data_IF_722938311741
#
_entry.id   IF_722938311741
#
_cell.length_a   1.000
_cell.length_b   1.000
_cell.length_c   1.000
_cell.angle_alpha   90.00
_cell.angle_beta   90.00
_cell.angle_gamma   90.00
#
_symmetry.space_group_name_H-M   'P 1'
#
loop_
_entity.id
_entity.type
_entity.pdbx_description
1 polymer ?
#
# COMPACT_ATOMS: atom_id res chain seq x y z
N UNK A 1 7.68 -10.60 -10.50
CA UNK A 1 8.11 -11.52 -11.66
C UNK A 1 9.19 -11.06 -12.01
N UNK A 2 10.55 -12.15 -11.72
CA UNK A 2 11.92 -11.66 -12.35
C UNK A 2 11.80 -11.98 -13.83
N UNK A 3 12.90 -11.11 -14.54
CA UNK A 3 13.43 -11.45 -15.40
C UNK A 3 15.19 -11.21 -15.69
N UNK A 4 15.27 -12.45 -16.73
CA UNK A 4 16.91 -12.58 -16.84
C UNK A 4 17.11 -12.14 -18.27
N UNK A 5 17.69 -11.16 -18.29
CA UNK A 5 17.81 -10.96 -19.80
C UNK A 5 19.76 -11.29 -20.00
N UNK A 6 20.44 -11.71 -21.32
CA UNK A 6 21.63 -11.22 -21.69
C UNK A 6 21.76 -11.91 -23.18
N UNK A 7 22.95 -11.03 -23.34
CA UNK A 7 23.04 -10.99 -25.17
C UNK A 7 24.83 -11.44 -25.36
N UNK A 8 24.93 -11.66 -26.62
CA UNK A 8 26.22 -12.18 -27.19
C UNK A 8 26.68 -13.76 -26.87
N UNK A 9 26.19 -14.63 -27.03
CA UNK A 9 26.41 -15.63 -27.15
C UNK A 9 26.40 -16.81 -28.53
N UNK A 10 27.03 -17.60 -28.11
CA UNK A 10 26.90 -18.43 -29.53
C UNK A 10 28.13 -19.74 -28.78
N UNK A 11 27.52 -20.69 -29.10
CA UNK A 11 27.00 -20.99 -29.84
C UNK A 11 25.43 -20.77 -28.76
N UNK A 12 24.07 -21.69 -28.76
CA UNK A 12 22.95 -21.30 -28.10
C UNK A 12 23.45 -21.54 -26.48
N UNK A 13 22.96 -20.28 -25.68
CA UNK A 13 23.68 -20.78 -23.94
C UNK A 13 22.60 -21.86 -23.22
N UNK A 14 22.87 -22.31 -22.14
CA UNK A 14 21.64 -22.83 -21.11
C UNK A 14 21.79 -21.37 -19.98
N UNK A 15 20.37 -21.52 -20.06
CA UNK A 15 20.11 -20.71 -18.69
C UNK A 15 18.69 -21.07 -17.67
N UNK A 16 19.15 -21.36 -16.69
CA UNK A 16 18.27 -21.28 -15.30
C UNK A 16 18.68 -20.56 -14.68
N UNK A 17 17.24 -20.19 -13.91
CA UNK A 17 17.55 -19.87 -12.24
C UNK A 17 18.29 -21.21 -11.61
N UNK A 18 18.70 -20.52 -10.62
CA UNK A 18 18.59 -21.12 -9.20
C UNK A 18 18.29 -20.51 -7.79
N UNK A 19 18.00 -21.35 -6.94
CA UNK A 19 17.74 -20.97 -5.53
C UNK A 19 18.93 -21.01 -4.88
N UNK A 20 19.20 -20.29 -3.40
CA UNK A 20 20.19 -20.55 -2.84
C UNK A 20 20.89 -21.66 -2.38
N UNK A 21 20.13 -22.95 -2.35
CA UNK A 21 20.57 -24.07 -2.25
C UNK A 21 21.20 -24.92 -3.62
N UNK A 22 21.11 -24.24 -4.73
CA UNK A 22 21.59 -24.31 -6.18
C UNK A 22 20.70 -25.12 -7.13
N UNK A 23 18.97 -25.39 -6.41
CA UNK A 23 17.94 -26.14 -7.09
C UNK A 23 17.70 -25.46 -8.13
N UNK A 24 17.59 -25.66 -8.98
CA UNK A 24 16.61 -25.01 -10.53
C UNK A 24 14.95 -25.20 -10.17
N UNK A 25 14.74 -23.38 -10.22
CA UNK A 25 13.52 -23.12 -10.21
C UNK A 25 12.97 -23.21 -11.27
N UNK A 26 11.56 -23.28 -11.74
CA UNK A 26 10.92 -23.85 -12.87
C UNK A 26 10.56 -22.36 -13.60
N UNK A 27 10.99 -21.67 -14.65
CA UNK A 27 11.09 -20.81 -15.33
C UNK A 27 9.15 -20.68 -16.30
N UNK A 28 8.64 -19.46 -15.76
CA UNK A 28 7.54 -18.89 -16.22
C UNK A 28 7.74 -18.63 -18.06
N UNK A 29 8.28 -17.64 -18.50
CA UNK A 29 9.26 -17.85 -19.82
C UNK A 29 10.58 -18.24 -19.76
N UNK A 30 10.60 -18.83 -21.55
CA UNK A 30 11.92 -18.67 -21.85
C UNK A 30 11.91 -18.30 -23.47
N UNK A 31 12.52 -17.09 -23.91
CA UNK A 31 13.00 -16.94 -25.56
C UNK A 31 14.41 -16.26 -25.68
N UNK A 32 14.40 -16.57 -27.08
CA UNK A 32 15.73 -16.49 -27.27
C UNK A 32 15.64 -15.98 -28.98
N UNK A 33 16.29 -14.57 -29.06
CA UNK A 33 16.60 -14.07 -30.69
C UNK A 33 17.95 -13.92 -31.16
N UNK A 34 17.95 -14.08 -32.41
CA UNK A 34 19.49 -13.47 -33.25
C UNK A 34 19.59 -12.41 -33.49
N UNK A 35 20.59 -11.66 -32.95
CA UNK A 35 21.30 -10.38 -33.65
C UNK A 35 21.72 -10.52 -35.21
N UNK A 36 21.63 -9.14 -35.21
CA UNK A 36 22.52 -8.62 -36.65
C UNK A 36 24.23 -9.38 -36.77
N UNK A 37 24.30 -9.93 -35.94
CA UNK A 37 25.73 -10.33 -35.77
C UNK A 37 25.99 -12.13 -35.76
N UNK A 38 24.84 -12.29 -35.81
CA UNK A 38 24.21 -14.12 -35.55
C UNK A 38 24.66 -14.26 -34.47
N UNK A 39 24.76 -13.55 -32.97
CA UNK A 39 24.98 -14.10 -31.54
C UNK A 39 23.54 -13.95 -31.12
N UNK A 40 23.53 -14.95 -29.98
CA UNK A 40 21.93 -15.09 -29.40
C UNK A 40 22.10 -14.13 -28.28
N UNK A 41 20.65 -13.84 -28.12
CA UNK A 41 20.27 -12.83 -26.96
C UNK A 41 18.95 -13.54 -26.02
N UNK A 42 18.87 -14.26 -24.89
CA UNK A 42 18.17 -14.47 -24.00
C UNK A 42 17.37 -13.88 -23.23
N UNK A 43 16.52 -14.52 -23.00
CA UNK A 43 15.43 -13.64 -21.96
C UNK A 43 14.96 -14.97 -21.44
N UNK A 44 15.01 -14.91 -19.85
CA UNK A 44 14.10 -16.06 -19.02
C UNK A 44 13.49 -15.23 -17.62
N UNK A 45 12.16 -15.66 -17.24
CA UNK A 45 11.70 -15.11 -16.57
C UNK A 45 10.70 -15.92 -15.87
N UNK A 46 11.03 -15.71 -14.38
CA UNK A 46 10.30 -16.43 -13.18
C UNK A 46 9.39 -15.82 -12.53
N UNK A 47 8.04 -16.80 -11.98
CA UNK A 47 7.26 -16.28 -10.93
C UNK A 47 7.87 -17.20 -9.60
N UNK A 48 8.30 -16.04 -8.88
CA UNK A 48 8.54 -16.35 -7.47
C UNK A 48 7.40 -16.61 -6.50
N UNK A 49 7.55 -17.25 -5.63
CA UNK A 49 6.35 -17.14 -4.79
C UNK A 49 6.47 -16.22 -3.95
N UNK A 50 5.34 -16.13 -2.91
CA UNK A 50 5.65 -15.27 -1.68
C UNK A 50 6.48 -15.54 -0.15
N UNK A 51 7.04 -16.89 -0.53
CA UNK A 51 8.12 -17.34 0.79
C UNK A 51 9.37 -17.68 0.16
N UNK A 52 9.74 -17.03 -1.04
CA UNK A 52 11.63 -16.95 -1.57
C UNK A 52 12.01 -15.94 -0.83
N UNK A 53 12.32 -15.99 0.43
CA UNK A 53 13.08 -15.21 1.26
C UNK A 53 14.71 -15.63 0.64
N UNK A 54 14.90 -16.59 0.07
CA UNK A 54 16.24 -16.78 -0.39
C UNK A 54 16.67 -15.94 -1.69
N UNK A 55 18.17 -15.32 -1.64
CA UNK A 55 18.72 -15.26 -3.27
C UNK A 55 18.15 -15.67 -4.20
N UNK A 56 18.22 -15.31 -5.52
CA UNK A 56 18.07 -16.03 -6.35
C UNK A 56 18.98 -15.74 -7.70
N UNK A 57 19.46 -16.64 -8.12
CA UNK A 57 20.53 -16.32 -9.39
C UNK A 57 19.78 -16.93 -10.65
N UNK A 58 20.23 -16.13 -11.75
CA UNK A 58 20.38 -16.53 -12.52
C UNK A 58 21.56 -16.71 -13.49
N UNK A 59 21.60 -18.41 -13.77
CA UNK A 59 22.96 -18.69 -14.65
C UNK A 59 22.91 -19.08 -16.02
N UNK A 60 23.79 -18.50 -16.44
CA UNK A 60 24.03 -19.13 -17.72
C UNK A 60 25.09 -19.27 -18.29
N UNK A 61 25.21 -20.66 -19.27
CA UNK A 61 26.87 -21.35 -19.67
C UNK A 61 26.20 -21.61 -20.84
N UNK A 62 27.50 -21.32 -21.37
CA UNK A 62 28.14 -22.10 -22.56
C UNK A 62 28.31 -22.98 -22.65
N UNK A 63 27.71 -24.38 -23.58
CA UNK A 63 28.18 -25.61 -23.36
C UNK A 63 29.01 -25.53 -24.18
N UNK A 64 30.16 -25.27 -24.66
CA UNK A 64 31.37 -25.04 -25.67
C UNK A 64 32.20 -24.55 -24.55
N UNK A 65 32.12 -23.56 -24.09
CA UNK A 65 33.38 -22.94 -23.54
C UNK A 65 33.43 -23.88 -21.78
N UNK A 66 32.36 -23.89 -21.10
CA UNK A 66 32.27 -24.19 -20.05
C UNK A 66 32.17 -23.04 -18.94
N UNK A 67 31.91 -21.63 -20.24
CA UNK A 67 32.15 -20.32 -19.32
C UNK A 67 30.62 -20.37 -18.63
N UNK A 68 30.35 -19.59 -17.44
CA UNK A 68 29.53 -19.49 -16.47
C UNK A 68 29.37 -17.94 -16.76
N UNK A 69 28.17 -17.41 -16.62
CA UNK A 69 28.25 -15.95 -15.84
C UNK A 69 26.39 -15.93 -14.79
N UNK A 70 26.69 -15.88 -13.91
CA UNK A 70 26.01 -15.54 -12.68
C UNK A 70 25.32 -14.03 -12.75
N UNK A 71 23.95 -13.81 -12.32
CA UNK A 71 23.36 -12.26 -11.74
C UNK A 71 22.11 -12.98 -10.46
N UNK A 72 22.56 -12.59 -8.98
CA UNK A 72 22.00 -12.53 -8.19
C UNK A 72 21.25 -11.59 -7.84
N UNK A 73 19.91 -11.77 -7.10
CA UNK A 73 19.09 -10.77 -6.59
C UNK A 73 18.44 -11.41 -5.55
N UNK A 74 18.48 -10.02 -4.39
CA UNK A 74 18.03 -10.51 -3.07
C UNK A 74 16.49 -9.88 -3.34
N UNK A 75 15.26 -10.68 -2.73
CA UNK A 75 14.16 -9.93 -2.70
C UNK A 75 14.15 -9.54 -1.15
N UNK A 76 13.50 -8.34 -0.76
CA UNK A 76 13.57 -8.02 0.58
C UNK A 76 12.17 -8.32 0.83
N UNK A 77 12.25 -8.96 2.16
CA UNK A 77 11.10 -9.03 2.83
C UNK A 77 9.76 -8.14 3.11
N UNK A 78 9.99 -7.18 2.67
CA UNK A 78 9.07 -5.82 2.91
C UNK A 78 8.11 -5.76 1.45
N UNK A 79 8.96 -6.31 0.96
CA UNK A 79 8.03 -6.65 -0.41
C UNK A 79 6.60 -7.99 -0.72
N UNK A 80 6.91 -8.76 0.64
CA UNK A 80 5.17 -9.97 0.78
C UNK A 80 4.91 -9.61 1.69
N UNK A 81 5.54 -9.17 2.77
CA UNK A 81 5.47 -8.26 4.17
C UNK A 81 3.82 -7.04 4.15
N UNK A 82 3.85 -6.59 3.32
CA UNK A 82 3.19 -5.69 2.83
C UNK A 82 1.49 -5.61 2.94
N UNK A 83 1.73 -6.71 2.35
CA UNK A 83 0.40 -6.64 1.84
C UNK A 83 -0.46 -7.70 3.19
N UNK A 84 -0.25 -8.00 3.99
CA UNK A 84 -1.17 -8.64 4.96
C UNK A 84 -1.18 -8.17 6.57
N UNK A 85 -0.20 -7.47 6.88
CA UNK A 85 0.04 -6.42 8.15
C UNK A 85 -0.36 -5.33 7.89
N UNK A 86 -0.70 -4.58 6.34
CA UNK A 86 -0.81 -3.12 6.19
C UNK A 86 -2.46 -3.12 6.63
N UNK A 87 -2.56 -4.54 5.60
CA UNK A 87 -4.64 -4.57 6.04
C UNK A 87 -4.90 -4.84 6.97
N UNK A 88 -4.19 -5.30 7.72
CA UNK A 88 -5.17 -5.61 9.05
C UNK A 88 -4.62 -4.11 10.41
N UNK A 89 -3.81 -3.37 10.46
CA UNK A 89 -3.67 -2.32 10.92
C UNK A 89 -4.06 -1.07 10.51
N UNK A 90 -4.49 -1.20 9.25
CA UNK A 90 -5.39 0.18 8.88
C UNK A 90 -6.83 -0.15 8.88
N UNK A 91 -7.35 -1.46 9.38
CA UNK A 91 -8.65 -1.59 9.95
C UNK A 91 -9.09 -1.71 11.26
N UNK A 92 -8.02 -1.96 12.00
CA UNK A 92 -7.80 -1.54 13.51
C UNK A 92 -8.27 -0.32 13.45
N UNK A 93 -7.47 0.87 13.16
CA UNK A 93 -7.42 1.82 13.19
C UNK A 93 -8.30 2.59 12.81
N UNK A 94 -9.15 2.46 12.15
CA UNK A 94 -10.32 2.67 11.30
C UNK A 94 -11.39 2.26 12.15
N UNK A 95 -11.09 1.10 13.40
CA UNK A 95 -11.87 0.63 13.80
C UNK A 95 -12.24 1.68 15.43
N UNK A 96 -11.18 1.68 15.45
CA UNK A 96 -10.91 2.57 17.03
C UNK A 96 -11.49 4.12 16.53
N UNK A 97 -11.62 4.84 15.63
CA UNK A 97 -11.95 5.76 14.46
C UNK A 97 -13.46 5.93 14.94
N UNK A 98 -13.66 4.82 14.11
CA UNK A 98 -15.43 4.47 14.28
C UNK A 98 -15.59 4.48 15.94
N UNK A 99 -14.94 3.91 16.58
CA UNK A 99 -15.59 3.79 18.02
C UNK A 99 -15.73 5.27 18.86
N UNK A 100 -14.63 5.96 18.82
CA UNK A 100 -14.75 7.61 19.08
C UNK A 100 -15.96 8.55 18.40
N UNK A 101 -15.75 8.09 16.91
CA UNK A 101 -17.03 9.01 16.68
C UNK A 101 -18.39 8.20 17.18
N UNK A 102 -18.67 6.92 17.63
CA UNK A 102 -19.67 6.42 18.45
C UNK A 102 -20.01 7.33 19.53
N UNK A 103 -19.16 7.52 20.55
CA UNK A 103 -18.84 8.13 21.52
C UNK A 103 -19.17 9.36 21.57
N UNK A 104 -18.59 9.81 21.18
CA UNK A 104 -18.70 11.12 20.97
C UNK A 104 -20.21 11.72 20.28
N UNK A 105 -20.73 11.04 19.31
CA UNK A 105 -22.54 11.18 19.13
C UNK A 105 -23.02 10.87 19.90
N UNK A 106 -22.92 9.56 20.74
CA UNK A 106 -23.90 9.09 21.88
C UNK A 106 -23.73 10.35 22.95
N UNK A 107 -22.25 10.67 23.65
CA UNK A 107 -22.42 11.79 24.24
C UNK A 107 -23.47 13.01 24.05
N UNK A 108 -23.61 13.54 22.57
CA UNK A 108 -23.90 15.13 21.83
C UNK A 108 -25.16 14.59 21.88
N UNK A 109 -26.07 13.10 21.57
CA UNK A 109 -27.37 13.07 21.48
C UNK A 109 -27.73 13.09 22.65
N UNK A 110 -27.35 12.61 24.44
CA UNK A 110 -27.93 12.87 25.59
C UNK A 110 -27.65 14.53 25.94
N UNK A 111 -27.11 14.94 25.24
CA UNK A 111 -27.10 16.77 25.96
C UNK A 111 -27.49 17.43 24.90
N UNK A 112 -28.22 17.07 23.99
CA UNK A 112 -28.69 18.01 22.88
C UNK A 112 -30.08 17.45 22.29
N UNK A 113 -31.09 18.47 23.06
CA UNK A 113 -32.19 18.27 22.62
C UNK A 113 -32.43 18.85 21.28
N UNK A 114 -31.49 20.18 20.93
CA UNK A 114 -31.64 20.74 19.54
C UNK A 114 -30.93 20.99 18.41
N UNK A 115 -31.21 20.40 17.41
CA UNK A 115 -30.99 20.33 16.22
C UNK A 115 -29.97 18.85 16.13
N UNK A 116 -30.25 17.57 16.14
CA UNK A 116 -29.63 16.50 16.12
C UNK A 116 -29.31 16.31 14.37
N UNK A 117 -29.93 16.86 13.64
CA UNK A 117 -29.50 16.76 11.78
C UNK A 117 -28.26 17.25 12.18
N UNK A 118 -27.60 18.52 12.29
CA UNK A 118 -26.87 19.00 12.18
C UNK A 118 -25.25 18.14 12.68
N UNK A 119 -25.62 17.48 14.12
CA UNK A 119 -24.62 16.33 14.55
C UNK A 119 -24.33 15.17 13.82
N UNK A 120 -25.46 14.78 13.33
CA UNK A 120 -25.82 13.93 12.81
C UNK A 120 -25.04 13.89 10.92
N UNK A 121 -25.43 15.05 10.09
CA UNK A 121 -24.66 15.23 9.03
C UNK A 121 -22.94 15.47 9.35
N UNK A 122 -22.52 16.19 9.83
CA UNK A 122 -21.11 16.37 10.25
C UNK A 122 -20.41 15.51 10.80
N UNK A 123 -20.86 14.37 11.54
CA UNK A 123 -20.14 12.90 11.71
C UNK A 123 -20.01 12.00 10.46
N UNK A 124 -21.23 11.88 9.65
CA UNK A 124 -21.39 10.85 8.66
C UNK A 124 -20.46 11.44 7.93
N UNK A 125 -20.26 12.20 7.01
CA UNK A 125 -19.39 13.25 5.91
C UNK A 125 -18.34 12.19 5.67
N UNK A 126 -17.14 12.79 6.77
CA UNK A 126 -15.73 12.85 6.76
C UNK A 126 -15.99 11.29 7.11
N UNK A 127 -16.63 10.26 7.41
CA UNK A 127 -16.40 8.55 7.50
C UNK A 127 -16.35 7.99 6.34
N UNK A 128 -17.68 8.69 5.34
CA UNK A 128 -18.09 8.76 4.11
C UNK A 128 -17.34 9.03 2.97
N UNK A 129 -16.41 10.08 3.01
CA UNK A 129 -15.14 10.23 2.53
C UNK A 129 -14.05 9.56 2.66
N UNK A 130 -13.48 8.54 4.05
CA UNK A 130 -12.46 8.09 4.21
C UNK A 130 -12.77 6.92 3.58
N UNK A 131 -13.71 6.28 3.91
CA UNK A 131 -14.66 5.17 3.11
C UNK A 131 -14.65 4.84 1.75
N UNK A 132 -14.78 6.25 0.74
CA UNK A 132 -14.65 6.38 -0.55
C UNK A 132 -13.28 6.64 -1.09
N UNK A 133 -12.51 7.25 -0.18
CA UNK A 133 -11.06 7.59 -0.46
C UNK A 133 -9.95 5.76 -0.37
N UNK A 134 -10.24 5.06 0.51
CA UNK A 134 -9.28 4.11 0.93
C UNK A 134 -9.60 2.97 -0.40
N UNK A 135 -10.54 3.08 -0.69
CA UNK A 135 -10.33 1.89 -2.07
C UNK A 135 -10.17 2.34 -3.17
N UNK A 136 -10.18 4.07 -3.39
CA UNK A 136 -9.07 4.43 -4.47
C UNK A 136 -7.84 4.54 -4.63
N UNK A 137 -7.55 4.70 -2.96
CA UNK A 137 -6.40 4.43 -2.46
C UNK A 137 -5.33 3.37 -2.64
N UNK A 138 -6.33 2.19 -2.42
CA UNK A 138 -5.48 0.82 -2.40
C UNK A 138 -5.56 0.35 -4.14
N UNK A 139 -6.25 0.84 -4.75
CA UNK A 139 -6.39 0.86 -6.49
C UNK A 139 -4.70 1.42 -6.70
N UNK A 140 -4.54 2.82 -6.07
CA UNK A 140 -3.46 3.52 -6.91
C UNK A 140 -2.47 2.53 -6.26
N UNK A 141 -2.03 2.31 -4.85
CA UNK A 141 -0.90 2.17 -3.98
C UNK A 141 -1.00 0.45 -5.05
N UNK A 142 -2.13 -0.62 -5.82
CA UNK A 142 -1.51 -1.87 -6.13
C UNK A 142 -0.83 -1.55 -7.95
N UNK A 143 -1.41 -0.10 -8.27
CA UNK A 143 -0.98 0.25 -9.82
C UNK A 143 0.37 0.89 -10.03
N UNK A 144 1.05 1.57 -8.67
CA UNK A 144 2.12 1.91 -8.75
C UNK A 144 2.98 1.17 -8.35
N UNK A 145 4.38 0.80 -9.23
CA UNK A 145 5.09 -0.27 -9.55
C UNK A 145 5.99 0.41 -8.51
N UNK A 146 6.68 -0.44 -7.61
CA UNK A 146 7.92 -0.46 -6.30
C UNK A 146 8.82 -0.37 -6.66
N UNK A 147 9.19 0.77 -8.02
CA UNK A 147 10.72 1.16 -8.59
C UNK A 147 11.04 2.40 -7.72
N UNK A 148 9.98 2.60 -7.39
CA UNK A 148 10.73 4.36 -6.88
C UNK A 148 11.05 4.43 -5.41
N UNK A 149 12.00 4.61 -4.73
CA UNK A 149 12.46 4.59 -3.55
C UNK A 149 11.46 5.62 -2.22
N UNK A 150 11.06 6.13 -3.07
CA UNK A 150 10.30 7.78 -2.50
C UNK A 150 8.88 7.20 -2.14
N UNK A 151 8.36 6.41 -2.84
CA UNK A 151 7.23 5.89 -3.10
C UNK A 151 6.54 5.38 -1.34
N UNK A 152 7.18 4.44 -0.45
CA UNK A 152 6.73 4.50 0.93
C UNK A 152 6.83 5.78 1.34
N UNK A 153 7.29 7.02 1.60
CA UNK A 153 7.67 8.44 2.03
C UNK A 153 5.94 9.17 1.53
N UNK A 154 5.71 8.44 0.38
CA UNK A 154 4.37 9.88 -0.40
C UNK A 154 3.38 8.87 0.41
N UNK A 155 2.98 7.31 0.54
CA UNK A 155 2.05 7.16 0.53
C UNK A 155 1.91 7.06 2.09
N UNK A 156 2.94 7.17 2.72
CA UNK A 156 2.38 7.58 4.83
C UNK A 156 2.16 9.05 5.03
N UNK A 157 2.91 9.95 3.89
CA UNK A 157 2.56 11.47 4.22
C UNK A 157 1.13 11.47 3.87
N UNK A 158 0.47 10.99 2.67
CA UNK A 158 -0.76 11.01 2.56
C UNK A 158 -1.73 11.00 3.33
N UNK A 159 -1.48 9.47 3.88
CA UNK A 159 -2.40 8.91 4.99
C UNK A 159 -2.77 9.73 5.99
N UNK A 160 -0.83 10.31 6.63
CA UNK A 160 -1.27 11.14 7.63
C UNK A 160 -1.80 12.99 7.27
N UNK A 161 -2.00 12.82 6.46
CA UNK A 161 -2.81 14.63 6.00
C UNK A 161 -3.99 14.12 5.78
N UNK A 162 -4.05 12.73 5.25
CA UNK A 162 -6.00 12.53 5.35
C UNK A 162 -6.41 11.80 6.72
N UNK A 163 -5.58 11.61 7.72
CA UNK A 163 -6.21 11.86 9.03
C UNK A 163 -6.09 13.08 10.10
N UNK A 164 -5.08 13.86 9.80
CA UNK A 164 -5.13 15.29 10.15
C UNK A 164 -6.44 15.84 9.92
N UNK A 165 -7.01 15.76 8.57
CA UNK A 165 -7.91 16.75 8.40
C UNK A 165 -9.20 16.00 8.77
N UNK A 166 -8.64 14.76 8.58
CA UNK A 166 -10.69 13.79 8.83
C UNK A 166 -10.81 14.87 11.17
N UNK A 167 -9.55 14.36 11.62
CA UNK A 167 -9.61 14.79 12.92
C UNK A 167 -9.98 16.23 12.98
N UNK A 168 -9.56 17.18 12.24
CA UNK A 168 -9.96 18.93 12.11
C UNK A 168 -11.53 19.04 11.76
N UNK A 169 -11.89 18.23 10.81
CA UNK A 169 -13.05 17.95 10.01
C UNK A 169 -14.12 18.17 11.17
N UNK A 170 -13.87 16.84 12.30
CA UNK A 170 -14.69 16.57 13.53
C UNK A 170 -14.37 17.76 14.80
N UNK A 171 -13.24 17.96 14.98
CA UNK A 171 -12.83 18.70 16.27
C UNK A 171 -13.72 20.28 16.26
N UNK A 172 -13.35 21.06 14.94
CA UNK A 172 -14.67 22.23 14.84
C UNK A 172 -15.78 21.72 14.84
N UNK A 173 -16.56 21.02 14.17
CA UNK A 173 -18.18 21.58 14.31
C UNK A 173 -18.20 21.05 16.15
N UNK A 174 -17.71 20.03 17.00
CA UNK A 174 -17.74 19.67 18.14
C UNK A 174 -17.48 20.81 18.98
N UNK A 175 -16.68 21.32 18.82
CA UNK A 175 -16.47 23.09 19.49
C UNK A 175 -17.62 24.29 19.41
N UNK A 176 -17.44 24.39 18.29
CA UNK A 176 -18.84 24.73 17.22
C UNK A 176 -20.49 24.78 18.32
N UNK A 177 -20.51 23.89 18.39
CA UNK A 177 -21.80 23.06 18.84
C UNK A 177 -21.82 23.42 20.74
N UNK A 178 -20.66 22.93 21.20
CA UNK A 178 -20.28 23.22 22.47
C UNK A 178 -20.32 24.92 22.86
N UNK A 179 -19.64 25.24 22.30
CA UNK A 179 -20.09 26.67 22.27
C UNK A 179 -20.88 27.52 22.19
N UNK A 180 -21.84 26.77 21.12
CA UNK A 180 -23.21 27.42 20.80
C UNK A 180 -24.39 26.87 22.02
N UNK A 181 -24.14 25.92 22.76
CA UNK A 181 -25.04 25.42 24.05
C UNK A 181 -24.28 25.96 25.03
N UNK A 182 -23.29 26.50 25.25
CA UNK A 182 -22.89 27.20 26.53
C UNK A 182 -23.15 28.37 26.43
N UNK A 183 -23.41 29.49 24.91
CA UNK A 183 -24.39 30.78 24.77
C UNK A 183 -25.55 30.97 25.45
N UNK A 184 -26.23 29.45 24.50
CA UNK A 184 -27.72 29.32 24.61
C UNK A 184 -27.83 29.24 26.33
N UNK A 185 -27.26 28.19 27.18
CA UNK A 185 -27.20 27.91 28.27
C UNK A 185 -27.36 29.28 28.94
N UNK A 186 -26.42 30.52 28.85
CA UNK A 186 -25.80 31.78 29.28
C UNK A 186 -27.55 32.53 28.83
N UNK A 187 -27.51 32.33 27.93
CA UNK A 187 -28.72 33.64 27.21
C UNK A 187 -29.91 32.81 28.58
N UNK A 188 -30.24 31.79 27.62
CA UNK A 188 -31.80 31.10 29.04
C UNK A 188 -31.43 31.06 30.26
N UNK A 189 -30.29 31.53 31.01
CA UNK A 189 -30.03 32.17 32.20
C UNK A 189 -29.89 33.84 32.90
N UNK A 190 -30.03 34.57 31.53
CA UNK A 190 -29.98 36.00 31.71
C UNK A 190 -31.35 36.71 31.25
N UNK A 191 -31.87 36.03 30.64
CA UNK A 191 -33.74 36.48 31.06
C UNK A 191 -33.28 37.23 30.00
N UNK A 192 -35.03 37.74 29.20
CA UNK A 192 -35.15 38.86 28.28
C UNK A 192 -35.79 40.23 29.71
N UNK A 193 -34.77 41.16 30.01
CA UNK A 193 -35.20 42.45 30.32
C UNK A 193 -36.56 42.89 30.61
#
# INVERSE_FOLDING_TARGET
MLECNSGGWFPSPQVEWRDSRGNVIPHSSKSSSVDGAGLLHLKMSVLLKNSTHSPVTCCVCNPVTGQEKRAGVILPDILFKSKSVGMLCENLYLLIYLIILLVVSCILLGTVSQNRWFVLFSFCIPFVIYAGISPVYLKFKIGVSDSDDLFPLYSTWIRDICVILTVLMIFFPVLISCLLQTLEGKARREGPL
#
